data_IF_539129385034
#
_entry.id   IF_539129385034
#
_cell.length_a   1.000
_cell.length_b   1.000
_cell.length_c   1.000
_cell.angle_alpha   90.00
_cell.angle_beta   90.00
_cell.angle_gamma   90.00
#
_symmetry.space_group_name_H-M   'P 1'
#
loop_
_entity.id
_entity.type
_entity.pdbx_description
1 polymer ?
#
# COMPACT_ATOMS: atom_id res chain seq x y z
N UNK A 1 48.52 28.16 -38.65
CA UNK A 1 47.44 27.35 -38.75
C UNK A 1 47.08 27.14 -36.84
N UNK A 2 45.41 27.17 -36.22
CA UNK A 2 45.59 26.91 -34.97
C UNK A 2 44.98 25.75 -34.72
N UNK A 3 45.36 24.69 -34.34
CA UNK A 3 45.23 23.49 -34.07
C UNK A 3 43.97 23.91 -32.71
N UNK A 4 42.58 23.25 -33.89
CA UNK A 4 41.36 22.62 -33.08
C UNK A 4 41.33 21.35 -32.38
N UNK A 5 41.62 21.27 -31.26
CA UNK A 5 41.00 20.11 -29.85
C UNK A 5 39.30 19.98 -30.00
N UNK A 6 38.91 18.65 -30.48
CA UNK A 6 37.68 18.91 -30.44
C UNK A 6 37.95 17.62 -29.35
N UNK A 7 37.55 18.17 -28.15
CA UNK A 7 36.88 16.88 -26.84
C UNK A 7 35.89 16.39 -26.94
N UNK A 8 35.20 15.38 -26.88
CA UNK A 8 34.01 14.46 -27.11
C UNK A 8 33.92 14.06 -25.46
N UNK A 9 32.72 14.60 -24.96
CA UNK A 9 32.31 13.71 -23.65
C UNK A 9 31.30 13.16 -24.24
N UNK A 10 31.89 12.14 -24.05
CA UNK A 10 31.00 10.97 -23.58
C UNK A 10 30.14 10.83 -22.25
N UNK A 11 28.99 11.37 -22.55
CA UNK A 11 28.13 11.65 -20.98
C UNK A 11 26.96 10.26 -20.80
N UNK A 12 27.59 9.47 -20.10
CA UNK A 12 26.45 8.11 -19.88
C UNK A 12 25.24 8.45 -19.17
N UNK A 13 24.26 8.60 -19.84
CA UNK A 13 23.12 8.47 -18.57
C UNK A 13 23.08 7.63 -18.00
N UNK A 14 22.96 7.38 -16.66
CA UNK A 14 22.02 6.66 -15.63
C UNK A 14 20.76 6.54 -15.41
N UNK A 15 20.30 6.20 -16.73
CA UNK A 15 18.66 6.03 -16.55
C UNK A 15 18.82 5.14 -15.43
N UNK A 16 18.50 5.65 -14.34
CA UNK A 16 18.24 5.01 -13.19
C UNK A 16 16.59 4.67 -13.28
N UNK A 17 15.57 3.41 -13.29
CA UNK A 17 14.47 3.44 -13.81
C UNK A 17 13.74 3.28 -12.36
N UNK A 18 13.37 5.05 -12.33
CA UNK A 18 12.78 4.98 -10.81
C UNK A 18 11.74 4.44 -11.06
N UNK A 19 11.12 3.29 -10.52
CA UNK A 19 9.87 2.67 -10.30
C UNK A 19 9.01 3.29 -9.60
N UNK A 20 7.97 3.40 -10.69
CA UNK A 20 6.21 4.05 -10.28
C UNK A 20 5.56 3.06 -9.22
N UNK A 21 4.87 4.40 -8.73
CA UNK A 21 4.99 3.80 -7.11
C UNK A 21 3.47 3.12 -7.73
N UNK A 22 3.40 1.78 -6.24
CA UNK A 22 2.45 0.53 -6.81
C UNK A 22 1.30 1.43 -6.40
N UNK A 23 0.16 1.09 -6.46
CA UNK A 23 -1.22 1.65 -6.20
C UNK A 23 -1.47 1.12 -5.35
N UNK A 24 -0.96 0.59 -3.69
CA UNK A 24 -1.16 0.72 -2.78
C UNK A 24 -0.39 1.75 -2.01
N UNK A 25 1.22 1.79 -3.06
CA UNK A 25 1.97 2.84 -1.70
C UNK A 25 1.45 3.99 -2.28
N UNK A 26 0.95 4.40 -3.19
CA UNK A 26 0.18 5.74 -3.51
C UNK A 26 -1.07 6.15 -2.46
N UNK A 27 -2.08 4.74 -2.16
CA UNK A 27 -2.68 4.70 -1.29
C UNK A 27 -2.28 5.20 0.30
N UNK A 28 -1.38 4.40 0.60
CA UNK A 28 -0.92 4.87 1.80
C UNK A 28 -0.60 6.25 2.27
N UNK A 29 0.15 7.00 0.76
CA UNK A 29 0.79 8.02 0.98
C UNK A 29 -0.25 9.41 1.06
N UNK A 30 -1.44 8.96 -0.03
CA UNK A 30 -2.52 9.67 0.45
C UNK A 30 -3.25 9.72 1.93
N UNK A 31 -3.79 8.62 2.05
CA UNK A 31 -4.28 8.61 3.05
C UNK A 31 -3.90 8.28 5.11
N UNK A 32 -2.68 7.92 5.39
CA UNK A 32 -1.56 8.13 6.32
C UNK A 32 -0.70 9.16 6.36
N UNK A 33 -0.65 9.98 7.57
CA UNK A 33 0.32 10.81 7.68
C UNK A 33 1.73 10.14 8.23
N UNK A 34 1.19 9.01 9.10
CA UNK A 34 2.85 8.02 9.38
C UNK A 34 2.21 6.68 9.07
N UNK A 35 3.28 5.92 8.71
CA UNK A 35 2.90 4.40 8.84
C UNK A 35 4.60 3.61 10.00
N UNK A 36 4.14 3.19 10.96
CA UNK A 36 5.07 3.01 11.80
C UNK A 36 5.23 1.51 12.35
N UNK A 37 6.27 0.62 11.86
CA UNK A 37 6.50 -1.10 12.31
C UNK A 37 6.69 -1.23 13.39
N UNK A 38 5.89 -1.14 14.94
CA UNK A 38 6.06 -1.12 16.01
C UNK A 38 6.90 -2.50 16.07
N UNK A 39 6.70 -4.12 15.50
CA UNK A 39 7.29 -5.19 15.79
C UNK A 39 7.18 -5.74 14.12
N UNK A 40 7.70 -6.73 14.38
CA UNK A 40 7.15 -7.81 12.99
C UNK A 40 6.21 -8.29 13.05
N UNK A 41 5.22 -8.32 13.97
CA UNK A 41 4.00 -8.21 14.41
C UNK A 41 3.01 -7.52 14.58
N UNK A 42 3.15 -6.31 14.43
CA UNK A 42 2.73 -4.69 14.45
C UNK A 42 3.01 -3.66 13.81
N UNK A 43 1.96 -3.38 12.90
CA UNK A 43 1.97 -2.17 12.61
C UNK A 43 0.66 -1.02 12.68
N UNK A 44 1.53 0.04 12.69
CA UNK A 44 0.00 1.18 12.99
C UNK A 44 0.23 2.45 12.25
N UNK A 45 -0.82 2.41 11.83
CA UNK A 45 -1.45 3.75 10.38
C UNK A 45 -2.12 4.31 11.20
N UNK A 46 -1.36 6.21 11.09
CA UNK A 46 -2.27 7.30 11.55
C UNK A 46 -2.44 8.18 10.11
N UNK A 47 -4.11 8.07 10.43
CA UNK A 47 -4.45 9.02 9.15
C UNK A 47 -4.11 10.19 9.11
N UNK A 48 -4.10 11.07 7.82
CA UNK A 48 -3.86 12.12 7.82
C UNK A 48 -4.94 13.14 8.01
N UNK A 49 -5.87 12.70 7.20
CA UNK A 49 -7.60 13.82 7.07
C UNK A 49 -8.33 12.49 7.29
N UNK A 50 -9.61 13.38 7.88
CA UNK A 50 -10.53 11.86 8.29
C UNK A 50 -11.69 12.02 7.28
N UNK A 51 -11.75 11.58 6.30
CA UNK A 51 -12.67 11.27 5.61
C UNK A 51 -12.25 9.64 5.03
N UNK A 52 -11.88 8.15 5.58
CA UNK A 52 -12.04 7.26 4.85
C UNK A 52 -13.50 6.95 6.09
N UNK A 53 -14.71 5.87 5.08
CA UNK A 53 -15.33 5.06 5.57
C UNK A 53 -14.38 4.39 5.77
N UNK A 54 -14.37 3.02 7.09
CA UNK A 54 -13.53 2.06 7.41
C UNK A 54 -14.63 0.94 8.06
N UNK A 55 -14.43 -0.19 8.05
CA UNK A 55 -14.81 -1.38 8.17
C UNK A 55 -13.97 -2.35 9.42
N UNK A 56 -13.65 -2.05 10.43
CA UNK A 56 -12.69 -2.95 11.12
C UNK A 56 -13.76 -4.35 11.11
N UNK A 57 -12.73 -5.55 10.87
CA UNK A 57 -13.29 -6.73 10.95
C UNK A 57 -12.20 -6.99 11.73
N UNK A 58 -12.15 -6.41 13.55
CA UNK A 58 -11.53 -6.99 14.70
C UNK A 58 -12.40 -7.86 15.44
N UNK A 59 -12.02 -9.26 14.72
CA UNK A 59 -13.09 -10.59 16.17
C UNK A 59 -13.29 -9.90 17.57
N UNK A 60 -13.08 -8.76 17.80
CA UNK A 60 -13.48 -8.35 19.28
C UNK A 60 -14.73 -7.45 19.28
N UNK A 61 -14.76 -7.57 17.65
CA UNK A 61 -16.07 -6.55 17.73
C UNK A 61 -17.27 -7.41 16.72
N UNK A 62 -18.17 -8.33 16.90
CA UNK A 62 -19.15 -8.63 16.49
C UNK A 62 -19.95 -7.82 15.59
N UNK A 63 -19.32 -7.31 14.70
CA UNK A 63 -20.16 -6.46 13.64
C UNK A 63 -19.49 -5.93 12.72
N UNK A 64 -19.99 -5.54 11.52
CA UNK A 64 -19.10 -4.56 10.56
C UNK A 64 -19.67 -2.75 10.84
N UNK A 65 -18.77 -2.63 11.38
CA UNK A 65 -19.23 -0.92 11.81
C UNK A 65 -18.34 -0.11 10.71
N UNK A 66 -19.25 0.30 10.31
CA UNK A 66 -18.84 1.60 9.22
C UNK A 66 -18.92 2.85 10.30
N UNK A 67 -17.60 3.35 10.18
CA UNK A 67 -17.95 4.83 10.70
C UNK A 67 -16.86 5.56 9.84
N UNK A 68 -16.64 6.99 9.93
CA UNK A 68 -15.48 7.55 9.40
C UNK A 68 -14.59 8.15 9.79
N UNK A 69 -13.15 7.88 9.66
CA UNK A 69 -12.03 8.03 10.29
C UNK A 69 -12.20 9.20 10.79
N UNK A 70 -11.15 9.65 11.74
CA UNK A 70 -11.13 10.67 12.52
C UNK A 70 -9.42 11.33 11.71
N UNK A 71 -9.61 12.52 11.99
CA UNK A 71 -7.97 12.96 11.54
C UNK A 71 -7.35 12.66 13.05
N UNK A 72 -5.83 12.31 12.31
CA UNK A 72 -4.52 11.72 12.82
C UNK A 72 -5.26 10.29 13.87
N UNK A 73 -6.48 9.67 13.64
CA UNK A 73 -6.74 8.42 13.93
C UNK A 73 -5.75 7.41 13.83
N UNK A 74 -5.71 6.47 14.89
CA UNK A 74 -4.10 5.76 14.91
C UNK A 74 -4.66 4.31 14.84
N UNK A 75 -4.37 3.27 13.83
CA UNK A 75 -5.08 2.22 13.69
C UNK A 75 -3.25 1.49 13.88
N UNK A 76 -3.70 0.28 15.13
CA UNK A 76 -2.70 -0.94 15.15
C UNK A 76 -2.91 -1.86 14.76
N UNK A 77 -2.86 -2.58 13.81
CA UNK A 77 -3.16 -3.91 13.66
C UNK A 77 -1.81 -5.44 13.52
N UNK A 78 -2.39 -6.57 14.21
CA UNK A 78 -1.57 -7.12 14.98
C UNK A 78 -1.67 -8.55 13.72
N UNK A 79 -0.20 -8.74 14.23
CA UNK A 79 -0.59 -10.59 13.18
C UNK A 79 -2.12 -11.38 12.89
N UNK A 80 -2.53 -11.65 11.74
CA UNK A 80 -3.97 -12.39 11.73
C UNK A 80 -4.81 -11.41 11.90
N UNK A 81 -4.34 -10.08 12.40
CA UNK A 81 -6.08 -8.89 12.12
C UNK A 81 -6.16 -8.92 10.72
N UNK A 82 -7.20 -7.82 10.52
CA UNK A 82 -7.45 -7.48 9.10
C UNK A 82 -8.47 -6.16 9.27
N UNK A 83 -8.01 -5.28 8.54
CA UNK A 83 -8.55 -3.91 8.37
C UNK A 83 -8.36 -3.41 6.89
N UNK A 84 -10.15 -3.34 6.83
CA UNK A 84 -10.17 -2.26 5.96
C UNK A 84 -10.98 -1.22 5.85
N UNK A 85 -10.81 -0.63 4.64
CA UNK A 85 -11.31 0.62 4.42
C UNK A 85 -11.60 0.64 2.96
N UNK A 86 -12.97 1.51 3.00
CA UNK A 86 -13.99 1.71 2.13
C UNK A 86 -13.82 2.63 1.27
N UNK A 87 -13.14 2.91 -0.07
CA UNK A 87 -13.27 4.50 -0.86
C UNK A 87 -14.55 4.17 -1.82
N UNK A 88 -14.73 5.41 -2.30
CA UNK A 88 -15.79 5.04 -3.01
C UNK A 88 -16.37 4.34 -3.86
N UNK A 89 -15.42 3.64 -4.48
CA UNK A 89 -14.97 2.54 -5.35
C UNK A 89 -14.68 1.21 -5.22
N UNK A 90 -13.61 1.67 -4.14
CA UNK A 90 -12.46 0.41 -3.75
C UNK A 90 -12.73 -0.37 -2.34
N UNK A 91 -12.40 -1.32 -2.37
CA UNK A 91 -12.03 -2.06 -0.83
C UNK A 91 -10.66 -2.07 -0.37
N UNK A 92 -10.03 -1.59 0.34
CA UNK A 92 -8.75 -1.54 0.52
C UNK A 92 -8.37 -2.61 1.91
N UNK A 93 -8.25 -4.06 1.74
CA UNK A 93 -7.37 -4.77 2.87
C UNK A 93 -6.19 -5.28 3.46
N UNK A 94 -5.92 -4.03 4.59
CA UNK A 94 -4.87 -4.49 5.06
C UNK A 94 -4.45 -5.60 5.73
N UNK A 95 -3.67 -6.77 5.59
CA UNK A 95 -3.39 -7.87 6.49
C UNK A 95 -2.45 -8.60 6.64
N UNK A 96 -2.20 -9.43 7.40
CA UNK A 96 -0.71 -9.92 7.49
C UNK A 96 -0.59 -11.54 7.46
N UNK A 97 -0.07 -12.43 6.59
CA UNK A 97 -0.93 -13.89 5.80
C UNK A 97 0.54 -14.46 6.19
N UNK A 98 1.78 -14.26 7.08
CA UNK A 98 2.74 -14.92 7.47
C UNK A 98 3.91 -14.62 6.60
N UNK A 99 4.64 -15.23 6.91
CA UNK A 99 6.56 -14.80 6.35
C UNK A 99 6.85 -13.53 6.35
N UNK A 100 6.67 -12.95 7.80
CA UNK A 100 6.77 -11.21 7.93
C UNK A 100 6.29 -10.56 7.57
N UNK A 101 5.86 -10.71 5.92
CA UNK A 101 5.10 -9.71 5.11
C UNK A 101 3.52 -9.29 5.73
N UNK A 102 3.47 -7.95 5.21
CA UNK A 102 2.26 -7.52 5.26
C UNK A 102 1.84 -7.69 3.85
N UNK A 103 0.05 -7.28 3.25
CA UNK A 103 -0.76 -7.42 2.65
C UNK A 103 -1.55 -6.33 2.83
N UNK A 104 -1.35 -5.39 1.28
CA UNK A 104 -2.46 -4.23 0.83
C UNK A 104 -3.19 -5.05 -0.53
N UNK A 105 -4.57 -5.37 -0.09
CA UNK A 105 -5.09 -5.80 -1.74
C UNK A 105 -6.55 -4.28 -1.85
N UNK A 106 -6.43 -4.33 -2.94
CA UNK A 106 -7.35 -2.69 -3.61
C UNK A 106 -8.57 -4.22 -4.72
N UNK A 107 -9.44 -3.75 -3.54
CA UNK A 107 -11.12 -4.81 -4.71
C UNK A 107 -11.58 -3.38 -5.35
N UNK A 108 -11.45 -3.68 -6.91
CA UNK A 108 -12.57 -2.78 -7.31
C UNK A 108 -14.40 -2.92 -6.77
N UNK A 109 -15.28 -2.59 -6.54
CA UNK A 109 -16.39 -2.64 -6.37
C UNK A 109 -17.50 -1.93 -7.04
N UNK A 110 -16.94 -1.51 -8.19
CA UNK A 110 -17.86 -0.75 -8.92
C UNK A 110 -18.43 -1.83 -9.91
N UNK A 111 -17.35 -2.74 -10.31
CA UNK A 111 -18.08 -4.15 -10.64
C UNK A 111 -19.47 -4.90 -10.26
N UNK A 112 -20.69 -4.61 -10.29
CA UNK A 112 -21.54 -5.66 -9.93
C UNK A 112 -21.18 -6.94 -9.68
N UNK A 113 -22.18 -8.12 -9.08
CA UNK A 113 -21.32 -8.85 -7.92
C UNK A 113 -21.75 -10.18 -9.44
N UNK A 114 -21.79 -9.95 -10.35
CA UNK A 114 -21.72 -11.02 -11.74
C UNK A 114 -20.22 -10.91 -12.52
N UNK A 115 -19.08 -9.97 -12.23
CA UNK A 115 -18.33 -9.54 -12.77
C UNK A 115 -16.91 -10.27 -11.89
N UNK A 116 -16.09 -10.67 -12.57
CA UNK A 116 -15.05 -11.51 -11.39
C UNK A 116 -14.07 -10.43 -10.98
N UNK A 117 -14.11 -10.28 -9.45
CA UNK A 117 -12.75 -9.28 -9.13
C UNK A 117 -11.89 -9.13 -9.40
N UNK A 118 -11.59 -7.75 -10.00
CA UNK A 118 -10.20 -7.50 -10.34
C UNK A 118 -9.77 -7.05 -9.17
N UNK A 119 -8.33 -7.75 -8.68
CA UNK A 119 -7.54 -7.12 -7.33
C UNK A 119 -6.28 -6.92 -7.63
N UNK A 120 -5.52 -5.34 -7.41
CA UNK A 120 -4.55 -4.96 -7.15
C UNK A 120 -3.73 -6.26 -5.59
N UNK A 121 -2.87 -7.24 -5.70
CA UNK A 121 -2.18 -7.18 -4.29
C UNK A 121 -0.96 -6.39 -4.30
N UNK A 122 -0.46 -5.87 -3.14
CA UNK A 122 0.81 -5.40 -3.10
C UNK A 122 0.78 -5.73 -2.06
N UNK A 123 2.48 -6.59 -1.38
CA UNK A 123 3.34 -6.96 -0.84
C UNK A 123 4.09 -5.76 -0.40
N UNK A 124 3.93 -5.91 1.38
CA UNK A 124 4.43 -4.71 2.14
C UNK A 124 5.59 -5.34 2.75
N UNK A 125 7.13 -5.04 2.44
CA UNK A 125 7.73 -5.83 3.11
C UNK A 125 8.62 -5.16 3.73
N UNK A 126 8.97 -5.68 5.00
CA UNK A 126 9.35 -4.81 6.42
C UNK A 126 11.32 -4.65 6.41
N UNK A 127 11.90 -4.15 5.73
CA UNK A 127 13.51 -4.28 5.91
C UNK A 127 13.80 -4.04 7.16
N UNK A 128 15.01 -4.70 7.43
CA UNK A 128 15.99 -4.92 9.05
C UNK A 128 15.93 -3.01 9.83
N UNK A 129 16.01 -2.41 9.02
CA UNK A 129 15.77 -0.84 9.39
C UNK A 129 14.20 -0.12 9.61
N UNK A 130 13.54 -0.96 9.42
CA UNK A 130 12.16 -0.75 9.69
C UNK A 130 11.43 -0.24 8.54
N UNK A 131 12.12 0.12 7.78
CA UNK A 131 11.58 0.85 6.23
C UNK A 131 10.92 -0.42 5.34
N UNK A 132 9.74 0.33 4.89
CA UNK A 132 8.80 -0.84 4.13
C UNK A 132 9.18 -0.77 2.44
N UNK A 133 8.69 -1.80 1.73
CA UNK A 133 9.17 -2.05 0.45
C UNK A 133 7.75 -2.31 -0.09
N UNK A 134 7.16 -1.76 -1.25
CA UNK A 134 6.01 -2.12 -1.69
C UNK A 134 6.43 -2.86 -2.96
N UNK A 135 5.99 -4.18 -3.00
CA UNK A 135 5.76 -4.88 -4.04
C UNK A 135 5.08 -4.96 -5.01
N UNK A 136 4.15 -4.54 -5.98
CA UNK A 136 3.24 -5.17 -6.31
C UNK A 136 3.15 -6.18 -7.22
N UNK A 137 2.33 -7.44 -6.35
CA UNK A 137 2.03 -8.71 -7.10
C UNK A 137 1.30 -8.54 -7.94
N UNK A 138 0.98 -8.30 -9.33
CA UNK A 138 -0.04 -8.65 -10.46
C UNK A 138 0.09 -10.04 -10.43
N UNK A 139 -1.36 -10.28 -10.17
CA UNK A 139 -2.03 -11.78 -10.67
C UNK A 139 -2.56 -11.91 -11.29
N UNK A 140 -1.64 -11.61 -12.50
CA UNK A 140 -2.31 -12.10 -13.92
C UNK A 140 -2.53 -13.06 -13.79
N UNK A 141 -4.01 -13.62 -13.94
CA UNK A 141 -4.62 -14.84 -14.08
C UNK A 141 -4.10 -15.08 -15.57
N UNK A 142 -3.19 -16.05 -15.48
CA UNK A 142 -3.17 -16.71 -17.00
C UNK A 142 -4.10 -17.29 -17.95
N UNK A 143 -4.76 -16.45 -18.82
CA UNK A 143 -6.02 -16.93 -19.58
C UNK A 143 -5.79 -18.75 -19.96
#
# INVERSE_FOLDING_TARGET
MKNIIILTILISFNIQAQSRPTGAELFIKENFSKVEVVSKNEICLTMKEGVIRWILTKEKYNGLYSRETEPNEVFCLKKNEKLQFLTKHTIVTLYHKAEDDWYLIGEDISQGRHKKKEYIKTRLTIKKDKSIEYVEEFNANKT
#
